data_IF_081146027597
#
_entry.id   IF_081146027597
#
_cell.length_a   1.000
_cell.length_b   1.000
_cell.length_c   1.000
_cell.angle_alpha   90.00
_cell.angle_beta   90.00
_cell.angle_gamma   90.00
#
_symmetry.space_group_name_H-M   'P 1'
#
loop_
_entity.id
_entity.type
_entity.pdbx_description
1 polymer ?
#
# COMPACT_ATOMS: atom_id res chain seq x y z
N UNK A 1 12.99 -17.84 -6.19
CA UNK A 1 13.01 -18.26 -4.92
C UNK A 1 12.49 -19.93 -5.13
N UNK A 2 12.99 -20.57 -4.36
CA UNK A 2 12.83 -22.09 -3.80
C UNK A 2 11.43 -22.25 -2.48
N UNK A 3 10.34 -21.70 -2.46
CA UNK A 3 9.60 -22.04 -1.17
C UNK A 3 8.66 -23.42 -1.08
N UNK A 4 9.83 -24.14 -1.66
CA UNK A 4 9.20 -25.72 -1.75
C UNK A 4 9.03 -25.69 0.26
N UNK A 5 10.22 -25.87 0.86
CA UNK A 5 9.62 -26.77 2.06
C UNK A 5 8.69 -25.84 3.14
N UNK A 6 8.01 -24.96 3.04
CA UNK A 6 7.43 -24.74 4.16
C UNK A 6 5.93 -25.17 3.26
N UNK A 7 5.32 -26.03 2.50
CA UNK A 7 4.16 -26.32 1.97
C UNK A 7 4.66 -27.59 2.46
N UNK A 8 5.88 -28.05 1.98
CA UNK A 8 5.51 -29.90 2.10
C UNK A 8 5.30 -29.96 3.70
N UNK A 9 6.29 -29.25 4.59
CA UNK A 9 5.93 -29.14 5.75
C UNK A 9 4.91 -29.18 6.70
N UNK A 10 4.02 -28.66 5.99
CA UNK A 10 2.72 -27.98 6.40
C UNK A 10 1.45 -28.98 6.16
N UNK A 11 2.13 -29.67 4.86
CA UNK A 11 1.18 -30.66 4.00
C UNK A 11 1.05 -31.72 5.42
N UNK A 12 2.49 -32.46 5.86
CA UNK A 12 3.24 -33.58 6.54
C UNK A 12 2.55 -33.46 8.13
N UNK A 13 2.25 -32.36 8.72
CA UNK A 13 1.90 -32.19 9.29
C UNK A 13 0.39 -32.40 9.72
N UNK A 14 -0.71 -31.33 8.22
CA UNK A 14 -2.23 -32.10 8.76
C UNK A 14 -2.00 -33.72 8.50
N UNK A 15 -1.28 -34.35 7.62
CA UNK A 15 -1.35 -36.06 7.69
C UNK A 15 -1.21 -36.67 9.39
N UNK A 16 -0.57 -35.94 10.06
CA UNK A 16 -0.42 -36.67 11.29
C UNK A 16 -2.20 -36.35 12.04
N UNK A 17 -2.63 -35.27 12.19
CA UNK A 17 -3.77 -34.53 12.88
C UNK A 17 -4.84 -35.56 12.40
N UNK A 18 -4.91 -36.01 10.95
CA UNK A 18 -6.36 -36.64 10.73
C UNK A 18 -6.03 -38.49 11.21
N UNK A 19 -5.05 -38.70 11.25
CA UNK A 19 -4.74 -40.13 11.47
C UNK A 19 -5.44 -40.32 12.84
N UNK A 20 -5.81 -39.62 13.78
CA UNK A 20 -5.97 -39.40 14.87
C UNK A 20 -7.93 -39.51 15.25
N UNK A 21 -8.17 -39.37 13.86
CA UNK A 21 -10.11 -38.36 14.16
C UNK A 21 -10.83 -39.94 13.40
N UNK A 22 -10.19 -40.89 12.76
CA UNK A 22 -11.31 -41.87 12.60
C UNK A 22 -12.18 -42.80 13.73
N UNK A 23 -12.23 -42.54 14.72
CA UNK A 23 -13.45 -43.25 15.27
C UNK A 23 -14.10 -42.74 16.25
N UNK A 24 -15.60 -42.73 15.93
CA UNK A 24 -16.63 -43.21 16.57
C UNK A 24 -18.22 -42.77 15.99
N UNK A 25 -18.55 -44.24 15.89
CA UNK A 25 -20.00 -44.47 15.15
C UNK A 25 -21.19 -44.56 16.11
N UNK A 26 -22.18 -43.82 16.25
CA UNK A 26 -22.91 -43.96 17.00
C UNK A 26 -24.62 -43.27 16.39
N UNK A 27 -25.62 -43.81 16.03
CA UNK A 27 -26.56 -43.18 15.81
C UNK A 27 -26.62 -42.35 14.53
N UNK A 28 -27.73 -42.45 13.39
CA UNK A 28 -27.44 -42.00 12.28
C UNK A 28 -28.09 -40.47 12.27
N UNK A 29 -27.57 -39.34 12.53
CA UNK A 29 -28.00 -37.93 12.60
C UNK A 29 -28.37 -37.70 10.86
N UNK A 30 -29.67 -37.16 10.42
CA UNK A 30 -29.72 -36.45 9.35
C UNK A 30 -28.41 -35.66 8.70
N UNK A 31 -27.68 -35.24 9.53
CA UNK A 31 -26.75 -34.49 9.04
C UNK A 31 -25.32 -35.36 8.39
N UNK A 32 -25.62 -36.60 9.39
CA UNK A 32 -24.56 -37.34 8.71
C UNK A 32 -24.83 -38.49 7.16
N UNK A 33 -26.07 -38.22 7.39
CA UNK A 33 -26.84 -38.61 6.00
C UNK A 33 -26.61 -37.94 4.78
N UNK A 34 -27.01 -36.80 5.29
CA UNK A 34 -26.40 -35.34 4.19
C UNK A 34 -24.92 -35.63 3.89
N UNK A 35 -23.85 -36.10 4.78
CA UNK A 35 -22.73 -35.57 4.88
C UNK A 35 -22.48 -36.99 3.63
N UNK A 36 -22.87 -38.34 3.80
CA UNK A 36 -22.75 -39.44 3.14
C UNK A 36 -23.16 -39.74 1.62
N UNK A 37 -24.19 -38.38 1.52
CA UNK A 37 -24.83 -38.71 0.32
C UNK A 37 -24.00 -36.87 -0.28
N UNK A 38 -22.99 -36.51 -0.24
CA UNK A 38 -22.56 -35.28 -0.27
C UNK A 38 -23.52 -34.00 -0.68
N UNK A 39 -24.47 -34.08 -0.12
CA UNK A 39 -25.60 -33.15 0.02
C UNK A 39 -25.25 -31.67 1.36
N UNK A 40 -23.99 -31.26 0.87
CA UNK A 40 -23.37 -29.93 1.54
C UNK A 40 -24.08 -28.88 1.68
N UNK A 41 -24.86 -28.54 0.47
CA UNK A 41 -25.86 -27.14 1.09
C UNK A 41 -27.28 -27.32 1.98
N UNK A 42 -27.54 -28.72 2.33
CA UNK A 42 -28.45 -28.88 3.00
C UNK A 42 -27.35 -29.16 4.56
N UNK A 43 -26.55 -29.41 5.06
CA UNK A 43 -25.80 -29.35 5.71
C UNK A 43 -26.09 -27.74 6.29
N UNK A 44 -24.88 -27.33 5.87
CA UNK A 44 -24.72 -25.43 6.07
C UNK A 44 -26.28 -24.81 6.08
N UNK A 45 -27.49 -25.20 5.69
CA UNK A 45 -28.90 -24.42 5.66
C UNK A 45 -29.43 -24.72 6.95
N UNK A 46 -28.99 -25.98 7.12
CA UNK A 46 -29.52 -27.00 8.60
C UNK A 46 -29.53 -26.18 9.45
N UNK A 47 -30.81 -26.17 10.49
CA UNK A 47 -30.42 -25.32 12.28
C UNK A 47 -30.23 -26.64 12.91
N UNK A 48 -30.04 -27.98 12.31
CA UNK A 48 -30.29 -28.98 12.84
C UNK A 48 -28.68 -29.79 13.21
N UNK A 49 -28.12 -29.00 12.27
CA UNK A 49 -26.13 -29.47 12.32
C UNK A 49 -25.62 -28.89 13.13
N UNK A 50 -24.61 -29.15 14.05
CA UNK A 50 -23.70 -28.93 14.47
C UNK A 50 -22.93 -27.92 13.73
N UNK A 51 -21.97 -27.08 14.66
CA UNK A 51 -20.71 -26.35 14.00
C UNK A 51 -19.89 -27.00 13.49
N UNK A 52 -19.40 -27.80 13.89
CA UNK A 52 -18.54 -29.33 13.27
C UNK A 52 -18.80 -29.39 11.36
N UNK A 53 -20.07 -30.00 11.49
CA UNK A 53 -20.70 -30.49 10.75
C UNK A 53 -20.85 -28.91 9.42
N UNK A 54 -21.40 -27.99 9.83
CA UNK A 54 -21.58 -26.78 9.16
C UNK A 54 -20.09 -26.43 8.44
N UNK A 55 -19.05 -26.89 9.35
CA UNK A 55 -17.57 -26.17 8.86
C UNK A 55 -17.24 -27.02 7.86
N UNK A 56 -17.38 -28.42 7.97
CA UNK A 56 -16.92 -29.45 6.87
C UNK A 56 -17.84 -29.05 5.85
N UNK A 57 -19.48 -28.89 6.63
CA UNK A 57 -19.83 -28.70 4.83
C UNK A 57 -19.88 -27.20 3.98
N UNK A 58 -18.81 -26.35 4.65
CA UNK A 58 -18.22 -25.25 4.15
C UNK A 58 -17.06 -25.49 3.60
N UNK A 59 -16.27 -26.21 4.11
CA UNK A 59 -15.18 -27.17 3.45
C UNK A 59 -15.09 -27.53 2.29
N UNK A 60 -16.24 -28.44 2.02
CA UNK A 60 -16.69 -29.31 0.90
C UNK A 60 -17.00 -28.86 0.00
N UNK A 61 -17.63 -27.10 0.65
CA UNK A 61 -18.07 -26.69 -0.91
C UNK A 61 -17.58 -25.99 -1.15
N UNK A 62 -16.54 -25.47 -0.56
CA UNK A 62 -15.28 -24.85 -1.54
C UNK A 62 -14.23 -26.05 -2.34
N UNK A 63 -14.39 -26.83 -2.23
CA UNK A 63 -13.81 -27.74 -3.14
C UNK A 63 -12.57 -28.95 -1.75
N UNK A 64 -12.52 -28.25 -0.76
CA UNK A 64 -11.53 -28.52 0.12
C UNK A 64 -12.33 -30.70 0.55
N UNK A 65 -11.76 -31.04 -0.34
CA UNK A 65 -12.13 -32.80 0.41
C UNK A 65 -10.63 -33.49 0.96
N UNK A 66 -10.58 -34.13 2.13
CA UNK A 66 -9.74 -34.44 2.92
C UNK A 66 -8.79 -35.97 2.05
N UNK A 67 -9.47 -36.29 0.91
CA UNK A 67 -9.23 -37.41 0.01
C UNK A 67 -8.75 -37.13 -1.26
N UNK A 68 -8.64 -34.89 -1.43
CA UNK A 68 -8.22 -34.92 -2.52
C UNK A 68 -6.67 -34.78 -2.07
N UNK A 69 -6.43 -34.34 -1.59
CA UNK A 69 -4.98 -34.52 -0.53
C UNK A 69 -4.30 -35.17 -0.47
N UNK A 70 -4.42 -36.93 -1.00
CA UNK A 70 -3.99 -37.72 -1.42
C UNK A 70 -4.08 -37.91 -2.90
N UNK A 71 -5.31 -37.50 -3.38
CA UNK A 71 -5.59 -38.13 -4.74
C UNK A 71 -4.46 -37.31 -5.80
N UNK A 72 -4.25 -36.22 -5.20
CA UNK A 72 -3.56 -35.21 -6.06
C UNK A 72 -2.57 -34.75 -5.63
N UNK A 73 -1.37 -35.38 -5.12
CA UNK A 73 -0.11 -35.11 -4.21
C UNK A 73 1.14 -34.17 -5.51
N UNK A 74 0.58 -34.91 -6.76
CA UNK A 74 1.53 -34.09 -8.10
C UNK A 74 0.70 -32.85 -8.27
N UNK A 75 -0.38 -32.31 -7.94
CA UNK A 75 -0.99 -31.53 -8.62
C UNK A 75 -1.28 -29.74 -7.53
N UNK A 76 -1.07 -28.48 -8.62
CA UNK A 76 -0.72 -27.65 -7.78
C UNK A 76 -2.57 -27.35 -6.77
N UNK A 77 -2.54 -26.82 -5.52
CA UNK A 77 -3.34 -27.13 -4.47
C UNK A 77 -4.55 -25.95 -4.88
N UNK A 78 -4.28 -25.18 -6.08
CA UNK A 78 -5.27 -23.97 -6.91
C UNK A 78 -6.41 -25.11 -7.69
N UNK A 79 -5.66 -25.91 -8.28
CA UNK A 79 -6.65 -27.13 -8.86
C UNK A 79 -7.40 -28.24 -7.99
N UNK A 80 -6.15 -28.21 -7.01
CA UNK A 80 -6.92 -29.61 -6.14
C UNK A 80 -8.38 -28.73 -5.04
N UNK A 81 -7.75 -27.90 -4.84
CA UNK A 81 -9.43 -26.81 -4.59
C UNK A 81 -10.31 -26.44 -6.45
N UNK A 82 -9.90 -26.14 -7.10
CA UNK A 82 -10.80 -26.09 -8.30
C UNK A 82 -10.88 -24.81 -8.71
N UNK A 83 -9.85 -24.04 -7.68
CA UNK A 83 -9.92 -22.23 -7.72
C UNK A 83 -10.24 -22.18 -9.63
N UNK A 84 -10.96 -20.92 -9.75
CA UNK A 84 -10.74 -20.28 -11.37
C UNK A 84 -11.30 -18.89 -10.83
N UNK A 85 -10.83 -18.48 -12.14
CA UNK A 85 -11.33 -17.17 -12.44
C UNK A 85 -12.62 -16.70 -11.88
N UNK A 86 -13.93 -17.81 -12.35
CA UNK A 86 -15.17 -17.74 -12.34
C UNK A 86 -15.25 -18.15 -10.97
N UNK A 87 -14.88 -18.60 -10.02
CA UNK A 87 -15.37 -18.74 -8.66
C UNK A 87 -14.53 -18.70 -7.32
N UNK A 88 -13.33 -18.41 -7.51
CA UNK A 88 -11.94 -18.17 -6.41
C UNK A 88 -12.99 -17.07 -5.59
N UNK A 89 -13.90 -15.88 -5.20
CA UNK A 89 -14.23 -15.19 -4.66
C UNK A 89 -15.54 -16.50 -4.21
N UNK A 90 -16.35 -16.82 -4.72
CA UNK A 90 -17.58 -18.11 -4.03
C UNK A 90 -16.47 -18.55 -3.02
N UNK A 91 -15.43 -19.43 -3.16
CA UNK A 91 -14.82 -20.75 -2.79
C UNK A 91 -14.32 -19.96 -1.32
N UNK A 92 -13.53 -18.79 -1.59
CA UNK A 92 -13.15 -17.65 -0.53
C UNK A 92 -14.30 -17.92 0.34
N UNK A 93 -15.38 -17.53 0.08
CA UNK A 93 -16.06 -16.78 1.06
C UNK A 93 -16.56 -18.20 2.07
N UNK A 94 -16.99 -19.79 1.18
CA UNK A 94 -17.01 -20.64 1.92
C UNK A 94 -15.94 -21.15 2.68
N UNK A 95 -14.58 -20.96 2.57
CA UNK A 95 -13.52 -21.31 3.63
C UNK A 95 -13.22 -20.33 4.83
N UNK A 96 -13.66 -19.25 5.00
CA UNK A 96 -14.28 -18.24 5.39
C UNK A 96 -15.33 -18.17 5.86
N UNK A 97 -16.10 -19.03 5.86
CA UNK A 97 -17.62 -19.29 6.52
C UNK A 97 -17.36 -20.48 7.24
N UNK A 98 -16.10 -21.74 6.77
CA UNK A 98 -15.86 -22.60 7.75
C UNK A 98 -15.12 -22.04 8.57
N UNK A 99 -14.22 -21.32 8.83
CA UNK A 99 -13.46 -20.86 10.18
C UNK A 99 -14.19 -20.22 10.86
N UNK A 100 -15.50 -19.27 10.61
CA UNK A 100 -16.52 -18.19 11.20
C UNK A 100 -16.99 -19.31 12.18
N UNK A 101 -17.66 -20.33 11.14
CA UNK A 101 -18.71 -21.47 12.48
C UNK A 101 -18.21 -21.93 13.43
N UNK A 102 -16.98 -22.28 13.52
CA UNK A 102 -16.29 -22.92 14.74
C UNK A 102 -15.46 -22.09 15.59
N UNK A 103 -15.35 -20.71 15.37
CA UNK A 103 -14.53 -19.39 15.76
C UNK A 103 -14.98 -19.31 17.43
N UNK A 104 -16.08 -19.82 17.59
CA UNK A 104 -16.18 -19.89 19.44
C UNK A 104 -15.63 -20.88 20.07
N UNK A 105 -15.85 -21.64 19.26
CA UNK A 105 -15.29 -23.57 20.32
C UNK A 105 -13.58 -23.55 19.01
N UNK A 106 -12.77 -23.04 18.58
CA UNK A 106 -11.41 -23.52 18.67
C UNK A 106 -10.64 -23.55 19.08
N UNK A 107 -10.98 -22.25 19.92
CA UNK A 107 -9.57 -22.22 21.07
C UNK A 107 -9.84 -23.50 22.32
N UNK A 108 -10.96 -23.82 22.65
CA UNK A 108 -11.71 -24.94 24.20
C UNK A 108 -12.37 -25.86 23.40
N UNK A 109 -12.75 -26.42 22.22
CA UNK A 109 -13.50 -27.20 21.74
C UNK A 109 -12.64 -28.66 21.52
N UNK A 110 -13.44 -29.13 20.27
CA UNK A 110 -12.91 -30.72 19.84
C UNK A 110 -11.73 -30.31 18.80
N UNK A 111 -11.14 -31.55 18.56
CA UNK A 111 -9.92 -31.64 17.64
C UNK A 111 -10.36 -30.83 16.33
N UNK A 112 -11.63 -31.64 15.93
CA UNK A 112 -12.35 -31.72 14.91
C UNK A 112 -12.25 -29.89 14.33
N UNK A 113 -13.56 -29.36 15.50
CA UNK A 113 -13.36 -27.81 15.49
C UNK A 113 -11.68 -27.09 15.18
N UNK A 114 -10.64 -27.01 15.97
CA UNK A 114 -9.84 -26.76 15.59
C UNK A 114 -9.04 -27.05 14.29
N UNK A 115 -9.41 -28.32 14.04
CA UNK A 115 -8.68 -28.63 12.81
C UNK A 115 -9.90 -28.03 11.55
N UNK A 116 -10.97 -28.01 11.52
CA UNK A 116 -11.47 -27.00 10.39
C UNK A 116 -11.47 -25.14 10.81
N UNK A 117 -11.24 -24.78 11.66
CA UNK A 117 -10.47 -23.62 11.82
C UNK A 117 -9.15 -22.83 11.16
N UNK A 118 -8.32 -23.96 11.11
CA UNK A 118 -7.38 -24.44 10.78
C UNK A 118 -6.94 -24.21 9.11
N UNK A 119 -8.19 -25.02 8.25
CA UNK A 119 -7.82 -25.98 7.71
C UNK A 119 -8.94 -24.45 6.22
N UNK A 120 -10.08 -24.41 7.36
CA UNK A 120 -10.52 -22.87 6.55
C UNK A 120 -9.96 -21.43 6.33
N UNK A 121 -8.63 -21.29 7.69
CA UNK A 121 -8.13 -19.68 7.51
C UNK A 121 -7.41 -20.12 6.51
N UNK A 122 -6.41 -21.60 6.31
CA UNK A 122 -5.26 -21.72 5.53
C UNK A 122 -5.92 -21.45 3.58
N UNK A 123 -7.15 -22.72 3.70
CA UNK A 123 -7.98 -22.32 2.24
C UNK A 123 -8.17 -21.33 1.91
N UNK A 124 -8.53 -20.43 2.97
CA UNK A 124 -9.27 -19.29 2.62
C UNK A 124 -8.40 -17.73 2.54
N UNK A 125 -6.87 -17.96 2.86
CA UNK A 125 -5.63 -17.03 2.69
C UNK A 125 -5.15 -17.74 1.31
N UNK A 126 -5.28 -18.82 1.13
CA UNK A 126 -4.22 -19.53 -0.18
C UNK A 126 -5.70 -18.91 -1.61
N UNK A 127 -7.02 -18.54 -1.14
CA UNK A 127 -7.77 -18.89 -2.26
C UNK A 127 -7.74 -17.06 -2.61
N UNK A 128 -7.56 -16.56 -1.77
CA UNK A 128 -7.38 -14.89 -1.28
C UNK A 128 -6.06 -14.53 -2.09
N UNK A 129 -5.11 -14.74 -1.99
CA UNK A 129 -3.69 -15.05 -2.62
C UNK A 129 -3.92 -15.46 -4.11
N UNK A 130 -3.97 -16.63 -4.88
CA UNK A 130 -4.47 -17.10 -5.99
C UNK A 130 -5.57 -15.97 -6.23
N UNK A 131 -6.85 -15.92 -5.99
CA UNK A 131 -7.87 -14.68 -7.12
C UNK A 131 -7.15 -13.51 -7.19
N UNK A 132 -5.99 -13.05 -6.33
CA UNK A 132 -5.53 -11.87 -6.77
C UNK A 132 -4.60 -12.02 -7.33
N UNK A 133 -3.43 -12.89 -7.46
CA UNK A 133 -2.12 -12.67 -7.67
C UNK A 133 -1.52 -13.94 -8.53
N UNK A 134 -2.03 -14.68 -8.73
CA UNK A 134 -2.65 -15.94 -9.71
C UNK A 134 -3.17 -15.50 -10.81
N UNK A 135 -3.65 -14.80 -11.29
CA UNK A 135 -4.56 -14.08 -12.31
C UNK A 135 -3.99 -13.66 -13.76
N UNK A 136 -4.18 -14.42 -14.37
CA UNK A 136 -3.71 -14.24 -15.94
C UNK A 136 -3.60 -12.94 -16.56
N UNK A 137 -2.68 -12.53 -16.90
CA UNK A 137 -2.59 -10.83 -17.61
C UNK A 137 -3.83 -10.58 -18.49
N UNK A 138 -4.06 -12.09 -18.94
CA UNK A 138 -5.34 -11.32 -20.44
C UNK A 138 -6.55 -12.99 -20.15
N UNK A 139 -6.66 -13.41 -19.50
CA UNK A 139 -6.90 -15.17 -19.47
C UNK A 139 -6.46 -16.15 -19.85
N UNK A 140 -5.29 -16.15 -19.97
CA UNK A 140 -4.47 -16.83 -20.38
C UNK A 140 -4.66 -18.08 -19.70
N UNK A 141 -3.77 -19.43 -20.49
CA UNK A 141 -4.20 -20.78 -20.14
C UNK A 141 -3.12 -21.22 -18.37
N UNK A 142 -2.36 -20.07 -17.93
CA UNK A 142 -1.43 -20.38 -16.68
C UNK A 142 -2.05 -19.69 -15.72
N UNK A 143 -3.88 -19.01 -15.80
CA UNK A 143 -4.11 -18.28 -14.25
C UNK A 143 -4.69 -19.46 -13.93
N UNK A 144 -4.48 -19.37 -12.28
CA UNK A 144 -4.90 -20.81 -11.14
C UNK A 144 -4.24 -21.94 -11.93
N UNK A 145 -2.66 -21.66 -12.30
CA UNK A 145 -1.67 -22.67 -12.26
C UNK A 145 -0.77 -23.11 -11.16
N UNK A 146 -1.02 -22.09 -9.58
CA UNK A 146 -0.67 -22.31 -8.42
C UNK A 146 1.00 -21.98 -8.23
N UNK A 147 1.25 -21.31 -9.43
CA UNK A 147 2.62 -20.43 -9.41
C UNK A 147 2.45 -18.81 -9.92
N UNK A 148 2.44 -17.90 -8.61
CA UNK A 148 2.26 -16.63 -8.83
C UNK A 148 3.84 -16.03 -9.51
N UNK A 149 3.36 -16.03 -10.92
CA UNK A 149 4.81 -15.09 -11.60
C UNK A 149 4.88 -13.78 -11.43
N UNK A 150 6.34 -13.28 -11.42
CA UNK A 150 6.44 -11.52 -11.64
C UNK A 150 5.49 -10.84 -12.65
N UNK A 151 4.97 -11.40 -13.52
CA UNK A 151 3.89 -11.12 -14.63
C UNK A 151 2.63 -10.66 -13.53
N UNK A 152 2.15 -11.87 -13.36
CA UNK A 152 0.92 -11.43 -12.51
C UNK A 152 1.08 -10.99 -11.09
N UNK A 153 2.12 -10.98 -10.68
CA UNK A 153 2.30 -10.18 -9.08
C UNK A 153 2.29 -8.41 -9.91
N UNK A 154 2.98 -8.04 -10.97
CA UNK A 154 3.07 -6.86 -11.69
C UNK A 154 1.89 -6.07 -12.21
N UNK A 155 1.31 -6.82 -12.58
CA UNK A 155 -0.43 -6.90 -13.28
C UNK A 155 -1.43 -6.60 -11.75
N UNK A 156 -1.48 -7.04 -10.79
CA UNK A 156 -1.98 -6.93 -9.79
C UNK A 156 -1.47 -5.67 -8.92
N UNK A 157 -0.34 -5.15 -8.69
CA UNK A 157 0.60 -3.95 -8.25
C UNK A 157 0.42 -3.14 -9.60
N UNK A 158 0.01 -3.00 -10.79
CA UNK A 158 0.45 -1.90 -11.48
C UNK A 158 1.33 -1.60 -11.96
N UNK A 159 2.53 -2.56 -11.81
CA UNK A 159 3.82 -1.96 -12.01
C UNK A 159 5.02 -1.96 -13.13
N UNK A 160 3.93 -2.08 -14.05
CA UNK A 160 4.53 -1.93 -15.36
C UNK A 160 5.06 -0.31 -15.74
N UNK A 161 6.14 0.20 -15.18
CA UNK A 161 6.34 1.11 -15.14
C UNK A 161 7.53 0.67 -16.66
N UNK A 162 6.87 1.48 -17.82
CA UNK A 162 7.73 1.04 -19.18
C UNK A 162 9.09 1.80 -18.78
N UNK A 163 9.95 1.45 -18.97
CA UNK A 163 11.11 2.02 -19.23
C UNK A 163 11.44 3.06 -20.07
N UNK A 164 10.25 3.83 -20.38
CA UNK A 164 10.61 4.99 -21.23
C UNK A 164 10.07 6.13 -20.19
N UNK A 165 10.39 6.05 -19.14
CA UNK A 165 10.37 7.29 -18.35
C UNK A 165 11.41 8.55 -18.62
N UNK A 166 11.48 9.30 -19.89
CA UNK A 166 11.72 10.36 -19.48
C UNK A 166 10.86 11.70 -19.25
N UNK A 167 9.43 11.24 -18.44
CA UNK A 167 8.75 12.05 -17.96
C UNK A 167 8.11 12.16 -16.70
N UNK A 168 8.76 11.01 -15.86
CA UNK A 168 9.24 11.07 -14.57
C UNK A 168 8.69 11.76 -13.80
N UNK A 169 8.22 13.18 -14.13
CA UNK A 169 7.83 14.40 -13.14
C UNK A 169 7.97 15.32 -13.95
N UNK A 170 7.03 15.90 -14.06
CA UNK A 170 7.02 17.20 -15.12
C UNK A 170 7.15 18.69 -14.43
N UNK A 171 8.28 18.74 -13.73
CA UNK A 171 8.55 20.17 -12.89
C UNK A 171 9.13 20.68 -14.21
N UNK A 172 9.28 21.88 -13.47
CA UNK A 172 9.79 23.47 -14.33
C UNK A 172 10.08 23.74 -13.54
N UNK A 173 11.56 24.87 -12.92
CA UNK A 173 11.95 25.76 -12.01
C UNK A 173 12.02 26.78 -13.11
N UNK A 174 11.20 27.68 -12.28
CA UNK A 174 10.98 29.21 -13.28
C UNK A 174 11.74 30.19 -12.96
N UNK A 175 11.64 31.33 -13.43
CA UNK A 175 12.35 32.27 -13.19
C UNK A 175 11.46 33.34 -12.20
N UNK A 176 10.27 32.84 -11.85
CA UNK A 176 9.45 33.36 -10.35
C UNK A 176 10.48 33.28 -8.96
N UNK A 177 10.59 33.75 -8.47
CA UNK A 177 10.84 33.67 -6.76
C UNK A 177 9.50 34.59 -6.51
N UNK A 178 9.14 34.16 -4.78
CA UNK A 178 8.48 34.86 -4.12
C UNK A 178 9.70 35.22 -2.87
N UNK A 179 9.59 36.68 -2.45
CA UNK A 179 10.41 36.95 -1.81
C UNK A 179 9.29 37.62 -0.73
N UNK A 180 9.80 37.48 1.03
CA UNK A 180 9.78 38.29 1.75
C UNK A 180 10.61 39.12 2.48
N UNK A 181 9.70 41.45 2.15
CA UNK A 181 10.65 41.39 2.32
C UNK A 181 10.03 42.73 3.47
N UNK A 182 10.27 43.25 4.77
CA UNK A 182 9.03 44.26 5.53
C UNK A 182 8.04 43.40 5.53
N UNK A 183 8.12 42.29 6.57
CA UNK A 183 6.71 41.83 6.50
C UNK A 183 5.86 41.40 5.51
N UNK A 184 5.70 41.82 4.15
CA UNK A 184 4.87 41.29 2.43
C UNK A 184 5.35 40.75 2.11
N UNK A 185 4.91 39.96 1.36
CA UNK A 185 5.42 38.92 -0.04
C UNK A 185 5.34 39.75 -1.36
N UNK A 186 6.73 39.45 -2.75
CA UNK A 186 6.46 39.87 -3.74
C UNK A 186 6.69 38.82 -4.69
N UNK A 187 6.31 38.59 -5.95
CA UNK A 187 6.69 38.01 -7.00
C UNK A 187 7.72 38.77 -7.93
N UNK A 188 8.89 38.06 -7.97
CA UNK A 188 9.99 38.61 -8.81
C UNK A 188 10.20 37.72 -9.43
N UNK A 189 10.25 38.42 -11.23
CA UNK A 189 10.02 37.29 -12.30
C UNK A 189 11.52 38.03 -12.55
N UNK A 190 12.79 37.12 -12.96
CA UNK A 190 13.98 37.36 -13.02
C UNK A 190 14.31 37.95 -14.55
N UNK A 191 13.85 36.89 -15.52
CA UNK A 191 13.19 37.17 -16.88
C UNK A 191 13.08 38.75 -17.38
N UNK A 192 11.84 38.68 -16.87
CA UNK A 192 11.36 40.16 -16.77
C UNK A 192 12.12 41.30 -16.34
N UNK A 193 12.43 40.94 -15.18
CA UNK A 193 13.01 42.00 -14.34
C UNK A 193 11.92 42.75 -13.49
N UNK A 194 11.31 41.98 -13.20
CA UNK A 194 9.47 42.97 -12.79
C UNK A 194 9.09 42.10 -11.22
N UNK A 195 9.02 42.99 -10.68
CA UNK A 195 8.42 43.04 -9.19
C UNK A 195 7.31 43.76 -8.62
N UNK A 196 6.28 42.38 -8.11
CA UNK A 196 5.01 42.48 -7.86
C UNK A 196 4.49 42.50 -6.59
N UNK A 197 3.45 43.01 -6.32
CA UNK A 197 3.29 42.18 -5.03
C UNK A 197 2.03 41.21 -4.95
N UNK A 198 2.82 40.31 -3.66
CA UNK A 198 1.70 39.02 -3.79
C UNK A 198 1.37 39.17 -2.59
N UNK A 199 -0.13 39.41 -2.53
CA UNK A 199 -1.34 39.71 -1.65
C UNK A 199 -1.47 38.33 -0.84
N UNK A 200 -1.70 37.33 -1.82
CA UNK A 200 -2.28 35.96 -1.28
C UNK A 200 -0.75 35.42 -0.73
N UNK A 201 0.48 35.95 -0.87
CA UNK A 201 1.77 34.92 -0.19
C UNK A 201 1.64 33.53 -0.69
N UNK A 202 0.65 32.79 -2.00
CA UNK A 202 0.66 31.84 -1.89
C UNK A 202 1.76 31.07 -3.64
N UNK A 203 2.22 32.43 -4.20
CA UNK A 203 3.02 32.37 -5.25
C UNK A 203 2.89 31.96 -6.19
N UNK A 204 1.80 32.44 -6.85
CA UNK A 204 0.78 32.52 -8.12
C UNK A 204 0.69 33.81 -8.36
N UNK A 205 1.01 33.85 -9.90
CA UNK A 205 0.90 35.16 -10.31
C UNK A 205 -0.56 35.43 -11.00
N UNK A 206 -1.26 36.22 -10.39
CA UNK A 206 -2.78 37.08 -10.31
C UNK A 206 -2.29 38.23 -11.16
N UNK A 207 -2.18 37.60 -12.17
CA UNK A 207 -1.87 38.96 -13.19
C UNK A 207 -3.12 39.21 -13.37
N UNK A 208 -3.91 40.25 -13.01
CA UNK A 208 -4.35 41.50 -13.79
C UNK A 208 -4.62 43.39 -12.92
N UNK A 209 -4.10 42.65 -11.41
CA UNK A 209 -4.52 43.69 -10.58
C UNK A 209 -3.34 44.71 -9.94
N UNK A 210 -2.12 44.18 -10.02
CA UNK A 210 -1.04 44.87 -8.78
C UNK A 210 0.02 45.74 -9.67
N UNK A 211 0.08 46.62 -9.85
CA UNK A 211 1.05 47.62 -10.08
C UNK A 211 2.77 46.74 -9.71
N UNK A 212 3.06 47.23 -10.86
CA UNK A 212 4.44 46.88 -10.89
C UNK A 212 5.39 47.92 -10.27
N UNK A 213 6.23 47.40 -9.15
CA UNK A 213 7.11 47.85 -8.34
C UNK A 213 8.57 47.94 -8.93
N UNK A 214 8.61 49.64 -9.23
CA UNK A 214 9.96 49.78 -10.12
C UNK A 214 11.38 50.61 -9.29
N UNK A 215 12.15 50.92 -10.04
CA UNK A 215 13.31 51.54 -9.44
C UNK A 215 13.70 51.71 -8.32
N UNK A 216 14.00 52.53 -7.37
CA UNK A 216 14.30 52.17 -6.04
C UNK A 216 13.71 51.93 -5.06
N UNK A 217 12.11 51.62 -5.07
CA UNK A 217 12.25 50.60 -4.34
C UNK A 217 11.57 49.01 -4.37
N UNK A 218 12.49 48.17 -5.50
CA UNK A 218 12.43 47.77 -5.99
C UNK A 218 13.74 47.04 -5.15
N UNK A 219 14.76 47.73 -5.57
CA UNK A 219 16.01 47.57 -5.44
C UNK A 219 15.81 48.00 -3.35
N UNK A 220 15.24 48.34 -3.31
CA UNK A 220 15.27 48.12 -1.68
C UNK A 220 14.55 47.02 -0.91
N UNK A 221 13.65 46.67 -1.96
CA UNK A 221 12.67 45.72 -1.19
C UNK A 221 13.71 44.47 -1.80
N UNK A 222 13.90 44.27 -2.42
CA UNK A 222 15.00 42.72 -2.80
C UNK A 222 16.24 42.85 -2.20
N UNK A 223 16.91 44.13 -1.66
CA UNK A 223 17.89 43.86 -0.95
C UNK A 223 17.55 43.93 0.73
N UNK A 224 16.67 44.27 0.96
CA UNK A 224 15.81 43.94 2.35
C UNK A 224 14.97 42.37 2.40
N UNK A 225 15.36 41.47 1.41
CA UNK A 225 14.68 40.20 1.26
C UNK A 225 15.02 39.75 2.41
N UNK A 226 14.35 39.00 3.27
CA UNK A 226 14.44 38.09 4.31
C UNK A 226 14.31 36.72 4.09
N UNK A 227 13.47 36.35 2.90
CA UNK A 227 13.24 35.21 2.91
C UNK A 227 13.27 34.94 1.27
N UNK A 228 13.20 34.19 0.52
CA UNK A 228 13.45 33.87 -0.89
C UNK A 228 12.76 32.08 -0.82
N UNK A 229 12.08 32.13 -1.80
CA UNK A 229 11.24 31.11 -2.08
C UNK A 229 11.57 30.78 -3.73
N UNK A 230 11.89 29.78 -4.37
CA UNK A 230 11.91 29.76 -5.86
C UNK A 230 10.25 29.44 -6.12
N UNK A 231 9.70 29.59 -7.07
CA UNK A 231 8.20 29.03 -7.51
C UNK A 231 9.07 27.68 -8.76
N UNK A 232 8.33 26.94 -8.21
CA UNK A 232 8.06 25.59 -8.94
C UNK A 232 6.82 24.75 -9.63
N UNK A 233 6.85 24.72 -10.91
CA UNK A 233 5.44 24.66 -11.75
C UNK A 233 5.33 22.84 -11.80
N UNK A 234 4.21 22.48 -11.28
CA UNK A 234 4.05 21.12 -11.05
C UNK A 234 3.02 20.83 -12.06
N UNK A 235 3.20 19.87 -13.64
CA UNK A 235 2.23 20.44 -14.28
C UNK A 235 1.42 18.51 -14.33
N UNK A 236 2.42 17.21 -13.77
CA UNK A 236 2.11 16.40 -13.70
C UNK A 236 2.74 15.65 -12.74
N UNK A 237 2.59 14.87 -11.85
CA UNK A 237 3.15 13.56 -10.98
C UNK A 237 2.89 12.01 -11.72
N UNK A 238 4.14 11.07 -11.93
CA UNK A 238 3.86 10.06 -11.90
C UNK A 238 3.35 9.08 -11.01
N UNK A 239 2.26 8.52 -10.93
CA UNK A 239 1.74 7.90 -9.55
C UNK A 239 2.48 6.26 -9.86
N UNK A 240 2.99 5.93 -8.77
CA UNK A 240 3.96 4.09 -9.09
C UNK A 240 3.03 3.16 -9.41
N UNK A 241 1.76 3.45 -8.64
CA UNK A 241 0.34 2.32 -8.67
C UNK A 241 -0.13 2.45 -9.92
N UNK A 242 -0.19 3.09 -11.01
CA UNK A 242 -1.34 3.85 -11.77
C UNK A 242 -0.43 2.47 -12.99
N UNK A 243 -0.13 1.82 -12.99
CA UNK A 243 -0.27 0.80 -14.42
C UNK A 243 -1.29 0.32 -15.13
N UNK A 244 -1.19 -0.25 -15.99
CA UNK A 244 -2.53 -0.79 -16.63
C UNK A 244 -4.01 -0.84 -16.31
N UNK A 245 -3.70 -1.50 -15.18
CA UNK A 245 -4.96 -2.12 -14.60
C UNK A 245 -5.72 -1.03 -13.43
N UNK A 246 -4.64 -0.30 -13.08
CA UNK A 246 -5.41 1.14 -12.00
C UNK A 246 -6.67 0.65 -10.71
N UNK A 247 -5.30 -0.58 -9.83
CA UNK A 247 -5.80 -0.78 -8.89
C UNK A 247 -5.69 0.50 -7.81
N UNK A 248 -6.55 0.53 -7.10
CA UNK A 248 -6.30 1.92 -5.99
C UNK A 248 -5.82 1.08 -4.48
N UNK A 249 -4.67 2.01 -4.08
CA UNK A 249 -4.07 1.82 -3.08
C UNK A 249 -4.36 0.69 -1.90
N UNK A 250 -5.62 1.02 -1.81
CA UNK A 250 -6.61 0.76 -0.66
C UNK A 250 -6.81 -0.72 -0.80
N UNK A 251 -6.85 -1.04 -2.16
CA UNK A 251 -6.85 -2.52 -2.64
C UNK A 251 -5.97 -3.32 -2.54
N UNK A 252 -4.89 -2.43 -2.50
CA UNK A 252 -3.57 -3.61 -2.09
C UNK A 252 -3.58 -3.75 -0.76
N UNK A 253 -3.46 -2.58 0.15
CA UNK A 253 -3.50 -2.34 1.60
C UNK A 253 -4.43 -3.54 2.54
N UNK A 254 -5.81 -3.21 1.97
CA UNK A 254 -6.98 -4.48 2.30
C UNK A 254 -6.33 -5.72 1.86
N UNK A 255 -5.84 -6.37 1.15
CA UNK A 255 -5.54 -7.54 0.52
C UNK A 255 -4.10 -7.73 1.05
N UNK A 256 -3.19 -7.01 1.91
CA UNK A 256 -1.98 -7.35 2.69
C UNK A 256 -2.58 -7.62 4.32
N UNK A 257 -3.48 -6.60 4.24
CA UNK A 257 -4.43 -6.41 5.88
C UNK A 257 -4.95 -7.81 5.98
N UNK A 258 -5.81 -8.16 5.01
CA UNK A 258 -6.21 -9.69 5.10
C UNK A 258 -5.51 -10.26 5.27
N UNK A 259 -4.21 -10.89 4.61
CA UNK A 259 -3.19 -11.43 4.52
C UNK A 259 -2.69 -12.01 5.95
N UNK A 260 -2.32 -10.93 6.40
CA UNK A 260 -1.93 -10.42 8.27
C UNK A 260 -2.70 -10.84 8.78
N UNK A 261 -3.90 -11.17 8.66
CA UNK A 261 -5.22 -11.41 9.79
C UNK A 261 -5.08 -12.68 9.54
N UNK A 262 -4.96 -13.62 8.32
CA UNK A 262 -5.42 -15.27 7.96
C UNK A 262 -3.97 -15.94 8.48
N UNK A 263 -3.03 -15.06 8.73
CA UNK A 263 -1.36 -15.24 9.61
C UNK A 263 -2.04 -15.20 11.00
N UNK A 264 -2.78 -14.45 11.66
CA UNK A 264 -2.89 -14.40 12.82
C UNK A 264 -3.98 -15.24 13.16
N UNK A 265 -4.99 -15.68 12.30
CA UNK A 265 -5.82 -16.91 12.41
C UNK A 265 -4.91 -18.14 12.63
N UNK A 266 -4.03 -18.14 11.37
CA UNK A 266 -3.11 -19.58 11.35
C UNK A 266 -2.33 -19.87 12.57
N UNK A 267 -1.41 -18.73 12.83
CA UNK A 267 -0.99 -18.95 14.43
C UNK A 267 -2.19 -19.73 15.41
N UNK A 268 -2.76 -18.58 16.05
CA UNK A 268 -3.90 -18.98 17.12
C UNK A 268 -4.59 -20.20 17.05
N UNK A 269 -4.45 -20.81 15.53
CA UNK A 269 -5.08 -22.09 15.64
C UNK A 269 -4.01 -23.56 15.51
N UNK A 270 -2.76 -23.34 15.55
CA UNK A 270 -1.19 -24.06 15.66
C UNK A 270 -1.38 -23.96 17.05
N UNK A 271 -1.47 -22.53 17.79
CA UNK A 271 -1.15 -22.61 19.28
C UNK A 271 -2.82 -23.68 20.28
N UNK A 272 -3.81 -23.72 19.26
CA UNK A 272 -4.84 -24.40 19.95
C UNK A 272 -4.56 -25.50 19.49
N UNK A 273 -4.03 -26.09 18.52
CA UNK A 273 -3.55 -27.45 18.26
C UNK A 273 -2.30 -28.25 18.77
N UNK A 274 -1.90 -27.15 19.72
CA UNK A 274 -0.37 -27.67 20.90
C UNK A 274 0.41 -27.57 20.08
N UNK A 275 0.87 -26.71 18.79
CA UNK A 275 2.05 -26.66 18.22
C UNK A 275 2.77 -25.81 19.29
N UNK A 276 4.42 -25.74 19.66
CA UNK A 276 5.17 -25.12 20.34
C UNK A 276 5.16 -23.69 19.68
N UNK A 277 5.01 -22.70 20.71
CA UNK A 277 5.29 -21.11 20.41
C UNK A 277 6.99 -20.91 19.43
N UNK A 278 7.61 -21.87 19.65
CA UNK A 278 8.96 -22.03 19.32
C UNK A 278 9.11 -22.69 18.07
N UNK A 279 7.96 -23.45 17.49
CA UNK A 279 8.14 -24.18 16.35
C UNK A 279 8.38 -23.32 15.11
N UNK A 280 9.30 -23.53 14.24
CA UNK A 280 9.65 -22.81 13.20
C UNK A 280 8.70 -22.16 12.20
N UNK A 281 7.22 -23.10 12.18
CA UNK A 281 6.55 -22.56 11.50
C UNK A 281 5.53 -21.83 12.00
N UNK A 282 5.55 -21.70 13.33
CA UNK A 282 5.37 -20.40 14.28
C UNK A 282 6.03 -18.88 14.12
N UNK A 283 6.91 -19.27 14.33
CA UNK A 283 7.93 -18.35 13.75
C UNK A 283 7.99 -17.75 12.47
N UNK A 284 8.45 -18.40 11.36
CA UNK A 284 8.01 -17.69 10.35
C UNK A 284 7.01 -17.31 9.68
N UNK A 285 6.36 -17.64 10.77
CA UNK A 285 4.59 -16.91 10.19
C UNK A 285 4.54 -15.29 11.14
N UNK A 286 5.17 -15.48 12.36
CA UNK A 286 5.38 -14.64 13.41
C UNK A 286 6.28 -13.39 12.52
N UNK A 287 7.55 -13.98 12.55
CA UNK A 287 8.87 -12.92 11.66
C UNK A 287 8.01 -12.35 10.06
N UNK A 288 7.41 -12.76 9.20
CA UNK A 288 6.70 -12.45 7.93
C UNK A 288 5.52 -11.89 8.46
N UNK A 289 4.76 -11.72 10.20
CA UNK A 289 3.98 -11.01 10.41
C UNK A 289 4.68 -9.41 10.77
N UNK A 290 5.61 -9.79 11.46
CA UNK A 290 6.18 -8.70 11.59
C UNK A 290 6.98 -7.74 10.39
N UNK A 291 7.46 -8.08 10.00
CA UNK A 291 7.86 -7.43 8.35
C UNK A 291 6.96 -6.50 7.62
N UNK A 292 5.56 -7.45 7.81
CA UNK A 292 4.47 -6.83 6.69
C UNK A 292 3.44 -5.80 7.95
N UNK A 293 3.64 -5.96 9.22
CA UNK A 293 3.14 -4.74 9.91
C UNK A 293 4.53 -4.53 10.96
N UNK A 294 4.97 -3.55 10.43
CA UNK A 294 6.28 -2.96 11.33
C UNK A 294 6.00 -1.56 11.26
N UNK A 295 5.15 -1.12 11.25
CA UNK A 295 4.37 0.31 11.46
C UNK A 295 5.58 1.23 10.61
N UNK A 296 5.95 1.40 9.30
CA UNK A 296 5.97 1.75 8.70
C UNK A 296 7.90 2.31 8.75
N UNK A 297 8.48 1.29 9.76
CA UNK A 297 9.69 1.80 10.13
C UNK A 297 10.82 1.03 9.83
N UNK A 298 11.51 1.29 8.72
CA UNK A 298 12.85 0.80 8.00
C UNK A 298 14.06 1.42 7.89
N UNK A 299 15.28 0.81 8.50
CA UNK A 299 16.55 1.27 9.43
C UNK A 299 17.17 1.22 8.39
N UNK A 300 17.38 1.00 7.17
CA UNK A 300 18.39 0.47 5.60
C UNK A 300 18.24 0.62 4.45
N UNK A 301 16.78 1.61 4.37
CA UNK A 301 16.24 2.29 2.98
C UNK A 301 16.82 3.29 2.32
N UNK A 302 17.59 3.46 1.17
CA UNK A 302 17.60 4.62 0.31
C UNK A 302 16.20 5.26 0.01
N UNK A 303 15.90 4.48 0.12
CA UNK A 303 13.73 4.76 -0.47
C UNK A 303 13.47 5.34 1.07
N UNK A 304 13.94 5.70 2.16
CA UNK A 304 13.59 5.98 3.36
C UNK A 304 14.06 7.37 3.50
N UNK A 305 14.80 8.41 2.26
CA UNK A 305 14.78 9.48 2.19
C UNK A 305 13.55 10.21 1.55
N UNK A 306 13.47 9.50 0.24
CA UNK A 306 12.69 10.18 -1.31
C UNK A 306 11.29 9.71 -0.42
N UNK A 307 10.46 8.76 0.48
CA UNK A 307 9.15 8.64 1.22
C UNK A 307 9.06 9.96 2.23
N UNK A 308 10.39 9.96 2.78
CA UNK A 308 9.96 10.95 3.67
C UNK A 308 10.07 12.42 2.79
N UNK A 309 10.77 12.98 1.98
CA UNK A 309 10.91 13.97 1.08
C UNK A 309 9.23 14.15 0.23
N UNK A 310 8.76 12.83 -0.05
CA UNK A 310 7.67 13.01 -0.49
C UNK A 310 6.12 12.79 0.78
N UNK A 311 7.04 12.58 1.39
CA UNK A 311 5.89 12.80 2.92
C UNK A 311 5.92 14.16 3.09
N UNK A 312 7.06 14.70 3.18
CA UNK A 312 7.21 16.36 3.15
C UNK A 312 6.38 16.87 1.85
N UNK A 313 6.10 16.43 1.03
CA UNK A 313 5.23 17.09 0.10
C UNK A 313 4.22 17.21 0.02
N UNK A 314 3.26 15.82 0.14
CA UNK A 314 2.15 15.52 0.57
C UNK A 314 1.27 16.13 1.68
N UNK A 315 2.40 16.05 2.42
CA UNK A 315 1.97 16.88 3.76
C UNK A 315 1.43 18.21 3.45
N UNK A 316 2.86 19.21 3.07
CA UNK A 316 3.05 20.56 3.09
C UNK A 316 2.43 21.21 1.93
N UNK A 317 1.37 20.31 0.91
CA UNK A 317 0.70 20.62 -0.42
C UNK A 317 -0.96 20.94 0.01
N UNK A 318 -1.09 19.50 0.88
CA UNK A 318 -2.29 19.37 0.92
C UNK A 318 -3.50 20.41 1.60
N UNK A 319 -4.43 20.90 0.81
CA UNK A 319 -5.46 21.64 1.20
C UNK A 319 -5.84 21.82 2.47
N UNK A 320 -6.71 20.49 3.39
CA UNK A 320 -7.40 20.69 4.15
C UNK A 320 -6.46 20.29 5.68
N UNK A 321 -5.19 20.33 5.22
CA UNK A 321 -4.38 20.06 6.55
C UNK A 321 -3.64 21.28 7.06
N UNK A 322 -4.35 22.19 6.03
CA UNK A 322 -3.50 23.71 6.13
C UNK A 322 -5.20 24.96 6.83
N UNK A 323 -4.87 25.50 7.56
CA UNK A 323 -6.13 26.39 7.83
C UNK A 323 -5.06 28.03 7.68
N UNK A 324 -4.12 28.09 7.74
CA UNK A 324 -3.29 29.28 8.33
C UNK A 324 -1.90 29.88 7.80
N UNK A 325 -1.18 28.11 6.98
CA UNK A 325 0.77 29.12 7.07
C UNK A 325 1.13 28.43 5.79
N UNK A 326 0.39 28.30 4.70
CA UNK A 326 1.31 27.83 3.33
C UNK A 326 1.74 29.34 2.78
N UNK A 327 1.28 30.54 3.20
CA UNK A 327 1.53 31.64 3.01
C UNK A 327 3.00 32.11 3.56
N UNK A 328 3.00 31.11 4.71
CA UNK A 328 4.55 31.51 5.34
C UNK A 328 5.56 30.61 5.05
N UNK A 329 5.24 29.33 5.16
CA UNK A 329 6.00 28.20 4.88
C UNK A 329 6.74 27.29 3.61
N UNK A 330 7.72 26.82 3.77
CA UNK A 330 9.03 26.74 2.72
C UNK A 330 8.10 25.27 2.97
N UNK A 331 7.40 24.57 1.35
CA UNK A 331 7.46 23.34 0.97
C UNK A 331 8.82 22.39 1.34
N UNK A 332 9.90 22.71 0.67
CA UNK A 332 11.48 22.22 0.76
C UNK A 332 12.20 23.71 1.49
N UNK A 333 13.07 23.49 2.11
CA UNK A 333 14.11 24.35 3.12
C UNK A 333 15.21 24.26 2.38
N UNK A 334 16.34 24.61 2.52
CA UNK A 334 17.26 24.14 1.76
C UNK A 334 18.02 22.72 2.38
N UNK A 335 18.02 22.72 3.62
CA UNK A 335 18.28 21.79 4.74
C UNK A 335 17.57 20.64 4.40
N UNK A 336 16.42 20.47 3.82
CA UNK A 336 15.74 19.39 4.01
C UNK A 336 15.87 18.83 2.21
N UNK A 337 16.46 19.87 1.86
CA UNK A 337 16.90 19.40 0.18
C UNK A 337 18.30 19.24 -0.21
N UNK A 338 19.54 19.49 0.74
CA UNK A 338 20.35 18.89 0.89
C UNK A 338 21.01 17.56 2.07
N UNK A 339 20.04 18.11 2.72
CA UNK A 339 19.99 16.25 3.65
C UNK A 339 19.27 14.60 3.07
N UNK A 340 18.91 15.02 1.47
CA UNK A 340 18.65 14.28 1.03
C UNK A 340 20.06 13.20 0.29
N UNK A 341 20.34 12.18 0.39
CA UNK A 341 21.56 11.60 0.17
C UNK A 341 21.55 11.66 -1.82
N UNK A 342 20.48 11.63 -2.46
CA UNK A 342 20.15 11.11 -3.73
C UNK A 342 20.02 12.27 -4.71
N UNK A 343 20.18 13.96 -4.23
CA UNK A 343 20.42 15.01 -5.21
C UNK A 343 21.54 15.43 -5.49
N UNK A 344 21.92 15.29 -6.84
CA UNK A 344 23.03 15.28 -7.71
C UNK A 344 23.23 16.67 -7.60
N UNK A 345 24.12 17.36 -6.34
CA UNK A 345 24.49 19.09 -5.87
C UNK A 345 25.32 19.16 -6.88
N UNK A 346 25.57 19.02 -8.34
CA UNK A 346 26.05 19.62 -9.58
C UNK A 346 25.32 20.21 -10.28
N UNK A 347 23.80 20.35 -10.17
CA UNK A 347 23.17 21.37 -11.09
C UNK A 347 22.32 22.30 -10.30
N UNK A 348 22.44 22.58 -8.89
CA UNK A 348 21.82 23.01 -7.83
C UNK A 348 21.33 24.61 -8.31
N UNK A 349 20.26 24.65 -8.44
CA UNK A 349 19.83 26.31 -8.77
C UNK A 349 19.79 27.18 -7.45
N UNK A 350 20.11 26.34 -6.41
CA UNK A 350 20.03 26.95 -5.15
C UNK A 350 21.55 27.70 -4.70
N UNK A 351 22.27 26.79 -5.38
CA UNK A 351 23.82 27.73 -5.28
C UNK A 351 24.16 29.28 -6.03
N UNK A 352 23.05 29.61 -7.21
CA UNK A 352 22.88 30.81 -7.71
C UNK A 352 22.10 32.00 -7.05
N UNK A 353 20.98 31.19 -6.16
CA UNK A 353 20.23 32.36 -5.54
C UNK A 353 21.20 32.84 -4.68
N UNK A 354 22.01 31.35 -3.79
CA UNK A 354 22.37 31.90 -2.31
C UNK A 354 23.91 33.21 -2.41
N UNK A 355 24.51 33.20 -3.94
CA UNK A 355 25.38 34.15 -4.22
C UNK A 355 24.84 35.35 -5.01
N UNK A 356 23.39 35.65 -4.84
CA UNK A 356 23.10 36.30 -6.02
C UNK A 356 22.95 38.02 -5.55
N UNK A 357 24.04 38.81 -5.84
CA UNK A 357 24.16 40.13 -4.91
C UNK A 357 22.85 41.08 -5.02
N UNK A 358 21.68 40.56 -5.60
CA UNK A 358 20.43 41.07 -5.68
C UNK A 358 19.64 41.04 -4.01
N UNK A 359 20.05 40.30 -3.29
CA UNK A 359 19.46 39.20 -2.44
C UNK A 359 20.23 39.39 -0.82
N UNK A 360 21.13 40.39 -0.47
CA UNK A 360 22.35 39.83 0.56
C UNK A 360 22.04 39.80 1.62
N UNK A 361 20.59 39.94 2.19
CA UNK A 361 20.28 39.72 3.79
C UNK A 361 18.88 38.66 3.78
N UNK A 362 19.10 37.80 2.39
CA UNK A 362 18.17 36.98 2.49
C UNK A 362 18.88 35.77 3.49
N UNK A 363 18.21 35.05 4.92
CA UNK A 363 18.44 34.59 6.05
C UNK A 363 18.04 32.90 5.49
N UNK A 364 16.80 32.80 4.42
CA UNK A 364 15.72 31.54 4.59
C UNK A 364 15.61 31.31 2.92
N UNK A 365 16.14 29.82 2.20
CA UNK A 365 15.68 29.99 1.16
C UNK A 365 15.07 28.37 0.81
N UNK A 366 14.31 28.41 0.11
CA UNK A 366 13.36 27.09 -0.01
C UNK A 366 12.53 26.93 -1.37
N UNK A 367 11.69 25.97 -1.59
CA UNK A 367 10.88 26.12 -2.75
C UNK A 367 9.49 26.23 -2.70
N UNK A 368 8.26 26.68 -3.63
CA UNK A 368 7.03 26.60 -3.40
C UNK A 368 6.58 26.13 -4.77
N UNK A 369 5.49 24.91 -4.60
CA UNK A 369 5.23 24.90 -5.74
C UNK A 369 3.56 25.07 -5.99
N UNK A 370 3.80 25.23 -7.14
CA UNK A 370 2.36 25.72 -8.11
C UNK A 370 1.68 24.31 -8.83
N UNK A 371 0.45 23.72 -9.02
CA UNK A 371 0.20 22.60 -8.86
C UNK A 371 -0.83 22.93 -10.58
N UNK A 372 -0.68 22.78 -11.58
CA UNK A 372 -1.32 22.68 -12.64
C UNK A 372 -2.85 22.62 -12.50
N UNK A 373 -3.94 23.35 -13.24
CA UNK A 373 -5.02 23.10 -12.83
C UNK A 373 -5.87 22.74 -14.36
N UNK A 374 -7.14 21.98 -14.16
CA UNK A 374 -8.00 21.42 -15.67
C UNK A 374 -8.36 23.16 -16.13
N UNK A 375 -7.94 24.03 -16.02
CA UNK A 375 -8.32 25.39 -16.84
C UNK A 375 -6.89 25.66 -17.63
N UNK A 376 -6.09 25.31 -17.46
CA UNK A 376 -4.53 25.64 -17.68
C UNK A 376 -4.11 26.31 -17.05
N UNK A 377 -4.24 27.11 -16.04
CA UNK A 377 -3.62 28.01 -14.74
C UNK A 377 -2.79 26.93 -13.99
N UNK A 378 -2.62 27.65 -12.96
CA UNK A 378 -2.19 27.15 -11.57
C UNK A 378 -3.11 27.12 -10.37
N UNK A 379 -2.61 26.62 -9.46
CA UNK A 379 -3.15 26.86 -8.40
C UNK A 379 -2.17 26.07 -6.61
N UNK A 380 -2.27 27.04 -5.90
CA UNK A 380 -1.21 26.63 -4.88
C UNK A 380 -1.53 25.49 -4.11
N UNK A 381 -2.45 25.03 -3.73
CA UNK A 381 -3.01 23.73 -3.65
C UNK A 381 -3.37 22.42 -4.32
N UNK A 382 -2.44 21.21 -4.09
CA UNK A 382 -3.05 20.25 -5.17
C UNK A 382 -4.69 20.05 -5.12
N UNK A 383 -5.24 19.95 -4.35
CA UNK A 383 -6.77 19.74 -4.16
C UNK A 383 -7.26 20.21 -4.82
N UNK A 384 -7.03 21.21 -5.94
CA UNK A 384 -7.80 22.13 -6.57
C UNK A 384 -7.04 22.11 -8.10
N UNK A 385 -5.94 20.83 -8.08
CA UNK A 385 -5.21 20.75 -9.51
C UNK A 385 -6.18 19.96 -10.64
N UNK A 386 -5.10 19.17 -11.51
CA UNK A 386 -5.84 18.52 -12.40
C UNK A 386 -6.35 17.40 -11.84
N UNK A 387 -7.23 16.46 -11.90
CA UNK A 387 -7.78 15.51 -11.30
C UNK A 387 -7.10 14.06 -11.66
N UNK A 388 -6.76 14.12 -12.71
CA UNK A 388 -5.76 13.17 -13.31
C UNK A 388 -4.46 12.98 -12.81
N UNK A 389 -3.78 14.62 -13.35
CA UNK A 389 -2.64 14.36 -13.32
C UNK A 389 -2.00 14.71 -12.32
N UNK A 390 -2.18 15.28 -11.04
CA UNK A 390 -1.76 15.80 -9.90
C UNK A 390 -3.24 15.09 -8.90
N UNK A 391 -3.87 15.34 -8.79
CA UNK A 391 -5.45 15.16 -7.80
C UNK A 391 -5.11 13.92 -7.42
N UNK A 392 -5.43 12.79 -8.47
CA UNK A 392 -4.81 11.08 -8.02
C UNK A 392 -3.69 10.64 -7.47
N UNK A 393 -2.57 11.51 -7.67
CA UNK A 393 -1.35 10.51 -8.04
C UNK A 393 -1.29 10.85 -6.58
N UNK A 394 -1.45 12.22 -6.25
CA UNK A 394 -1.06 12.81 -5.02
C UNK A 394 -1.59 12.37 -4.14
N UNK A 395 -3.37 11.82 -3.99
CA UNK A 395 -4.39 11.14 -2.87
C UNK A 395 -3.27 9.85 -3.11
N UNK A 396 -3.14 8.87 -4.05
CA UNK A 396 -2.06 7.92 -3.66
C UNK A 396 -0.81 8.07 -3.26
N UNK A 397 0.10 9.01 -3.41
CA UNK A 397 1.37 9.31 -2.71
C UNK A 397 0.47 9.41 -1.27
N UNK A 398 -0.23 10.21 -0.82
CA UNK A 398 -0.85 10.09 0.91
C UNK A 398 -0.94 8.89 1.56
N UNK A 399 -1.34 8.07 0.50
CA UNK A 399 -1.62 6.61 1.38
C UNK A 399 -0.75 6.14 1.35
N UNK A 400 0.71 6.40 0.79
CA UNK A 400 2.16 6.15 0.97
C UNK A 400 3.07 6.28 2.29
N UNK A 401 2.54 7.57 2.47
CA UNK A 401 3.34 8.51 4.06
C UNK A 401 2.44 8.63 4.75
N UNK A 402 1.32 7.93 4.99
CA UNK A 402 0.78 8.21 6.57
C UNK A 402 1.13 7.79 7.78
N UNK A 403 1.69 8.58 8.35
CA UNK A 403 2.75 8.79 9.76
C UNK A 403 1.91 7.74 11.19
N UNK A 404 0.60 7.62 11.12
CA UNK A 404 -0.28 6.99 12.40
C UNK A 404 -0.10 5.29 12.52
N UNK A 405 0.84 4.43 12.00
CA UNK A 405 1.14 3.31 11.79
C UNK A 405 1.47 3.09 13.27
N UNK A 406 0.97 2.05 13.54
CA UNK A 406 1.84 1.28 14.78
C UNK A 406 1.52 -0.47 14.47
N UNK A 407 3.24 -0.74 14.90
CA UNK A 407 3.35 -2.02 14.61
C UNK A 407 2.49 -3.08 15.59
N UNK A 408 1.74 -3.72 14.79
CA UNK A 408 1.04 -5.20 15.22
C UNK A 408 -0.49 -4.77 15.31
N UNK A 409 -0.46 -3.65 15.10
CA UNK A 409 -2.34 -3.22 14.50
C UNK A 409 -3.49 -3.96 13.72
N UNK A 410 -2.64 -4.66 12.93
CA UNK A 410 -3.32 -5.77 12.46
C UNK A 410 -3.69 -5.20 10.54
N UNK A 411 -3.20 -4.01 10.35
CA UNK A 411 -3.44 -3.02 9.68
C UNK A 411 -2.34 -2.45 9.06
N UNK A 412 -2.45 -2.84 7.51
CA UNK A 412 -1.15 -2.99 6.67
C UNK A 412 -1.21 -1.84 6.01
N UNK A 413 -0.35 -0.39 5.79
CA UNK A 413 -0.55 0.72 5.32
C UNK A 413 0.47 0.02 3.77
N UNK A 414 0.72 0.86 3.27
CA UNK A 414 1.29 0.79 1.64
C UNK A 414 2.89 1.36 2.12
N UNK A 415 3.14 1.90 3.08
CA UNK A 415 5.03 2.67 3.72
C UNK A 415 4.94 1.21 4.29
N UNK A 416 3.99 0.05 4.95
CA UNK A 416 5.12 -0.89 5.54
C UNK A 416 4.92 -1.76 4.47
N UNK A 417 4.25 -2.46 3.25
CA UNK A 417 4.44 -3.16 2.14
C UNK A 417 5.95 -2.62 1.78
N UNK A 418 6.21 -1.03 1.31
CA UNK A 418 7.57 -1.26 0.55
C UNK A 418 8.59 -1.04 1.26
N UNK A 419 8.09 -1.54 2.93
CA UNK A 419 9.12 -1.84 4.08
C UNK A 419 9.86 -3.18 3.97
N UNK A 420 8.22 -3.92 4.36
CA UNK A 420 8.37 -5.44 3.70
C UNK A 420 9.66 -6.02 2.72
N UNK A 421 9.00 -5.53 2.00
CA UNK A 421 9.56 -5.86 0.62
C UNK A 421 11.66 -5.83 0.35
N UNK A 422 11.74 -4.52 1.31
CA UNK A 422 13.61 -4.74 1.48
C UNK A 422 13.72 -5.42 2.64
N UNK A 423 13.16 -5.50 3.57
CA UNK A 423 13.24 -6.62 4.92
C UNK A 423 13.38 -7.76 3.96
N UNK A 424 12.87 -8.33 3.40
CA UNK A 424 12.67 -9.48 2.56
C UNK A 424 13.75 -9.63 1.32
N UNK A 425 14.44 -8.86 1.04
CA UNK A 425 15.13 -8.21 -0.02
C UNK A 425 16.91 -8.52 0.69
N UNK A 426 17.08 -7.98 1.81
CA UNK A 426 18.26 -8.44 2.75
C UNK A 426 18.25 -9.58 3.45
N UNK A 427 17.76 -10.57 3.40
CA UNK A 427 17.91 -12.02 3.88
C UNK A 427 17.86 -12.96 2.66
#
# INVERSE_FOLDING_TARGET
MKTKPILTNLIIFIFIVTAFLACKADEEDQCDDWKYNEEWSKIISSSSCSAEQKGEGYLALGGFDYFNLIIYEDEPFSKMLGLNNGNWETKRNYYDAAASVVSSTYQNGSGIAKTIYLLGTFAGAYAHLSGNLDNGADGSADAFDGDMTSVEINNFLGTDVSEDTNDLNNMNATTTYQIKSGGSFYLYKSDLNELYNDVAADGIDDTPATAEITGFLKATLLSAATAVYQVTELNSITDPLSGATSKPASVITDFASKISTYLQNMKSSLQALDIDEASNTIDDITTFQNQLDNGGKCTSFDVGSALNFLNTIVEKTRKDQFPLNYDNDNILSTSEIINDASADSSDDVFTDITNNPLLPNAQEFGVKLKFKNSSGGFEAYWAGAHPTDIVTPMDNLSAITDNNLTAGDGKIALTELLCAGELMAEE
#
